data_IF_643527069706
#
_entry.id   IF_643527069706
#
_cell.length_a   1.000
_cell.length_b   1.000
_cell.length_c   1.000
_cell.angle_alpha   90.00
_cell.angle_beta   90.00
_cell.angle_gamma   90.00
#
_symmetry.space_group_name_H-M   'P 1'
#
loop_
_entity.id
_entity.type
_entity.pdbx_description
1 polymer ?
#
# COMPACT_ATOMS: atom_id res chain seq x y z
N UNK A 1 30.99 15.29 1.44
CA UNK A 1 30.13 14.09 1.75
C UNK A 1 28.57 14.51 1.80
N UNK A 2 28.04 14.06 0.69
CA UNK A 2 26.68 13.74 0.48
C UNK A 2 25.91 12.59 0.95
N UNK A 3 25.48 13.06 2.10
CA UNK A 3 24.13 11.89 2.52
C UNK A 3 22.74 12.72 2.15
N UNK A 4 21.73 11.55 1.12
CA UNK A 4 21.23 11.84 0.95
C UNK A 4 19.95 10.89 1.27
N UNK A 5 18.74 11.01 1.58
CA UNK A 5 17.54 9.63 2.18
C UNK A 5 16.83 9.67 0.89
N UNK A 6 16.05 8.87 0.11
CA UNK A 6 15.02 8.80 -0.83
C UNK A 6 14.21 7.74 0.11
N UNK A 7 12.33 8.07 -0.24
CA UNK A 7 11.59 6.91 -0.06
C UNK A 7 11.00 6.43 -0.67
N UNK A 8 10.90 5.30 -1.19
CA UNK A 8 9.99 5.17 -2.45
C UNK A 8 9.15 3.47 -1.99
N UNK A 9 8.34 3.44 -3.35
CA UNK A 9 7.20 2.55 -3.05
C UNK A 9 7.81 1.29 -4.14
N UNK A 10 8.47 0.40 -3.19
CA UNK A 10 9.44 -0.30 -4.66
C UNK A 10 8.65 -1.75 -4.57
N UNK A 11 7.46 -1.74 -4.29
CA UNK A 11 6.55 -3.29 -4.30
C UNK A 11 5.47 -2.79 -4.08
N UNK A 12 4.30 -3.38 -4.81
CA UNK A 12 3.07 -3.28 -4.64
C UNK A 12 1.95 -4.31 -5.25
N UNK A 13 1.48 -5.39 -4.35
CA UNK A 13 0.80 -6.35 -4.48
C UNK A 13 -0.22 -6.45 -4.26
N UNK A 14 -0.46 -7.01 -4.79
CA UNK A 14 -3.04 -7.50 -4.86
C UNK A 14 -3.20 -9.01 -4.50
N UNK A 15 -3.37 -9.18 -2.86
CA UNK A 15 -3.28 -10.79 -2.68
C UNK A 15 -4.51 -10.63 -2.35
N UNK A 16 -4.86 -11.80 -2.44
CA UNK A 16 -6.30 -12.75 -2.11
C UNK A 16 -7.38 -12.21 -2.97
N UNK A 17 -8.68 -12.82 -1.98
CA UNK A 17 -9.97 -12.53 -3.16
C UNK A 17 -10.56 -10.97 -2.95
N UNK A 18 -10.15 -10.74 -2.08
CA UNK A 18 -10.68 -9.03 -1.61
C UNK A 18 -9.78 -8.16 -1.80
N UNK A 19 -8.73 -8.61 -2.91
CA UNK A 19 -7.60 -7.69 -2.99
C UNK A 19 -7.38 -6.59 -2.21
N UNK A 20 -6.35 -7.25 -1.42
CA UNK A 20 -6.02 -6.46 -0.07
C UNK A 20 -4.86 -6.08 -1.02
N UNK A 21 -4.01 -4.73 -0.89
CA UNK A 21 -3.21 -4.18 -1.54
C UNK A 21 -2.18 -3.57 -0.77
N UNK A 22 -0.84 -4.70 -0.64
CA UNK A 22 0.71 -4.54 0.13
C UNK A 22 1.11 -3.67 -0.74
N UNK A 23 1.56 -2.60 0.19
CA UNK A 23 2.64 -1.63 -0.28
C UNK A 23 3.94 -1.66 0.72
N UNK A 24 4.78 -1.75 -0.48
CA UNK A 24 6.15 -2.11 0.46
C UNK A 24 7.21 -0.67 0.08
N UNK A 25 7.49 0.00 1.33
CA UNK A 25 7.99 1.27 0.88
C UNK A 25 9.49 1.46 1.66
N UNK A 26 10.87 1.59 0.38
CA UNK A 26 12.17 1.14 0.91
C UNK A 26 12.42 2.93 0.86
N UNK A 27 13.81 3.18 2.38
CA UNK A 27 13.97 4.15 2.66
C UNK A 27 15.51 4.04 2.16
N UNK A 28 15.87 4.64 1.44
CA UNK A 28 17.37 4.21 1.05
C UNK A 28 18.41 5.53 1.02
N UNK A 29 19.47 4.97 1.90
CA UNK A 29 20.09 6.42 2.25
C UNK A 29 21.59 6.14 1.30
N UNK A 30 21.91 7.33 0.62
CA UNK A 30 23.25 7.16 0.08
C UNK A 30 23.96 8.33 -0.14
N UNK A 31 25.35 8.22 -0.06
CA UNK A 31 26.63 8.75 0.04
C UNK A 31 26.86 9.13 -1.34
N UNK A 32 27.07 10.33 -1.65
CA UNK A 32 27.83 10.29 -2.81
C UNK A 32 27.10 9.70 -4.08
N UNK A 33 25.93 9.93 -4.26
CA UNK A 33 25.20 8.87 -5.03
C UNK A 33 25.20 7.37 -4.74
N UNK A 34 25.97 6.83 -4.37
CA UNK A 34 26.23 5.41 -4.07
C UNK A 34 25.09 4.77 -2.93
N UNK A 35 24.48 4.16 -2.37
CA UNK A 35 23.49 3.43 -1.99
C UNK A 35 24.57 2.85 -0.76
N UNK A 36 24.67 2.89 0.39
CA UNK A 36 24.96 2.77 2.16
C UNK A 36 24.12 1.63 2.50
N UNK A 37 22.46 2.08 2.77
CA UNK A 37 21.70 1.39 3.62
C UNK A 37 20.41 1.79 2.62
N UNK A 38 19.43 0.56 3.16
CA UNK A 38 18.31 0.65 2.79
C UNK A 38 16.98 -0.33 3.76
N UNK A 39 16.38 0.54 4.31
CA UNK A 39 15.46 -0.19 4.93
C UNK A 39 14.22 -0.21 4.32
N UNK A 40 13.14 -0.93 5.07
CA UNK A 40 11.52 -1.36 4.07
C UNK A 40 10.53 -1.36 5.45
N UNK A 41 9.35 -0.81 5.05
CA UNK A 41 8.19 -0.67 5.73
C UNK A 41 7.52 -1.22 4.92
N UNK A 42 6.31 -2.00 5.26
CA UNK A 42 4.94 -2.54 4.91
C UNK A 42 3.85 -1.76 5.33
N UNK A 43 2.24 -1.27 4.17
CA UNK A 43 1.53 -1.37 5.01
C UNK A 43 0.30 -1.72 3.92
N UNK A 44 -0.69 -2.20 4.27
CA UNK A 44 -2.33 -3.08 3.65
C UNK A 44 -3.13 -1.94 3.55
N UNK A 45 -3.42 -1.86 2.29
CA UNK A 45 -4.58 -1.14 1.78
C UNK A 45 -5.52 -2.26 1.62
N UNK A 46 -6.90 -2.18 2.80
CA UNK A 46 -8.01 -2.75 2.36
C UNK A 46 -8.99 -2.51 2.00
N UNK A 47 -9.81 -3.80 1.46
CA UNK A 47 -10.81 -2.67 0.48
C UNK A 47 -12.16 -1.19 1.31
N UNK A 48 -11.81 -2.16 3.15
CA UNK A 48 -12.80 -0.97 3.21
C UNK A 48 -12.20 0.44 3.96
N UNK A 49 -11.31 0.65 3.24
CA UNK A 49 -10.26 1.98 3.56
C UNK A 49 -10.97 3.14 3.57
N UNK A 50 -11.27 4.07 4.12
CA UNK A 50 -12.20 5.21 4.25
C UNK A 50 -11.39 6.16 3.19
N UNK A 51 -12.12 6.96 2.54
CA UNK A 51 -11.91 8.14 1.61
C UNK A 51 -10.55 9.14 1.88
N UNK A 52 -10.74 9.60 3.35
CA UNK A 52 -9.84 10.35 3.56
C UNK A 52 -8.86 9.36 3.71
N UNK A 53 -8.59 8.35 4.27
CA UNK A 53 -7.29 7.83 4.42
C UNK A 53 -6.82 7.25 3.35
N UNK A 54 -7.28 6.83 2.10
CA UNK A 54 -6.76 6.52 0.76
C UNK A 54 -6.29 7.85 -0.39
N UNK A 55 -6.68 8.95 -0.02
CA UNK A 55 -6.63 10.27 -0.12
C UNK A 55 -5.06 10.20 0.08
N UNK A 56 -4.15 9.94 1.63
CA UNK A 56 -3.38 9.86 1.61
C UNK A 56 -2.02 8.74 1.47
N UNK A 57 -2.79 8.03 0.30
CA UNK A 57 -1.97 7.08 -0.55
C UNK A 57 -1.25 7.45 -1.23
N UNK A 58 -0.25 6.98 -2.23
CA UNK A 58 0.36 7.38 -3.02
C UNK A 58 -0.90 7.46 -4.96
N UNK A 59 -0.46 8.76 -5.55
CA UNK A 59 -1.43 8.62 -6.80
C UNK A 59 -1.30 7.05 -7.61
N UNK A 60 -0.23 6.35 -7.67
CA UNK A 60 -0.23 4.79 -8.07
C UNK A 60 -1.11 3.67 -7.50
N UNK A 61 -1.25 3.96 -5.98
CA UNK A 61 -1.60 3.62 -5.09
C UNK A 61 -3.46 3.32 -5.25
N UNK A 62 -3.73 4.42 -5.31
CA UNK A 62 -5.00 5.35 -5.29
C UNK A 62 -5.58 4.75 -6.66
N UNK A 63 -5.29 4.42 -7.82
CA UNK A 63 -5.13 4.32 -9.01
C UNK A 63 -5.41 2.57 -9.15
N UNK A 64 -4.45 1.80 -8.20
CA UNK A 64 -4.55 0.35 -8.48
C UNK A 64 -5.75 0.06 -7.38
N UNK A 65 -6.26 0.82 -6.43
CA UNK A 65 -6.91 0.67 -5.70
C UNK A 65 -8.64 0.69 -6.14
N UNK A 66 -8.76 1.88 -7.07
CA UNK A 66 -10.02 2.33 -7.60
C UNK A 66 -9.69 0.78 -8.56
N UNK A 67 -8.95 0.83 -9.39
CA UNK A 67 -9.27 -0.44 -10.16
C UNK A 67 -9.51 -1.87 -10.14
N UNK A 68 -9.16 -2.52 -8.76
CA UNK A 68 -9.23 -3.45 -8.02
C UNK A 68 -10.45 -3.16 -7.00
N UNK A 69 -10.66 -2.17 -6.22
CA UNK A 69 -11.36 -2.31 -4.97
C UNK A 69 -12.94 -2.19 -5.71
N UNK A 70 -13.43 -2.75 -6.70
CA UNK A 70 -14.69 -2.79 -7.01
C UNK A 70 -15.90 -2.61 -6.16
N UNK A 71 -17.38 -2.35 -6.43
CA UNK A 71 -18.36 -2.43 -5.52
C UNK A 71 -18.47 -3.67 -5.13
N UNK A 72 -18.48 -4.56 -5.66
CA UNK A 72 -18.19 -6.12 -6.05
C UNK A 72 -17.51 -6.66 -5.05
N UNK A 73 -16.18 -6.41 -4.79
CA UNK A 73 -15.07 -6.49 -3.59
C UNK A 73 -14.94 -6.11 -2.71
N UNK A 74 -15.97 -4.73 -2.31
CA UNK A 74 -16.26 -4.06 -1.12
C UNK A 74 -17.43 -4.50 -0.66
N UNK A 75 -18.25 -5.06 -1.41
CA UNK A 75 -19.26 -5.69 -0.76
C UNK A 75 -19.02 -7.14 -0.07
N UNK A 76 -18.30 -7.79 -0.69
CA UNK A 76 -18.08 -9.22 -0.30
C UNK A 76 -17.37 -9.20 1.05
N UNK A 77 -15.96 -8.00 1.16
CA UNK A 77 -15.25 -7.34 2.23
C UNK A 77 -16.14 -7.44 2.87
N UNK A 78 -16.71 -6.69 2.70
CA UNK A 78 -17.90 -6.22 4.37
C UNK A 78 -18.67 -7.35 4.68
N UNK A 79 -19.27 -8.25 4.20
CA UNK A 79 -20.13 -9.41 4.07
C UNK A 79 -18.89 -10.49 4.94
N UNK A 80 -17.68 -10.62 4.66
CA UNK A 80 -16.89 -11.50 5.51
C UNK A 80 -16.23 -10.70 6.35
N UNK A 81 -16.63 -9.72 6.82
CA UNK A 81 -16.36 -8.76 8.52
C UNK A 81 -17.32 -9.21 8.99
N UNK A 82 -18.54 -9.13 8.38
CA UNK A 82 -20.01 -9.51 9.32
C UNK A 82 -20.46 -10.81 9.90
N UNK A 83 -19.77 -11.55 8.63
CA UNK A 83 -19.62 -13.25 9.20
C UNK A 83 -18.18 -13.11 10.15
N UNK A 84 -17.70 -12.62 10.23
CA UNK A 84 -16.38 -12.73 11.49
C UNK A 84 -17.03 -12.01 13.02
N UNK A 85 -17.87 -11.74 13.03
CA UNK A 85 -18.27 -10.59 14.14
C UNK A 85 -19.31 -11.64 14.68
N UNK A 86 -19.18 -12.73 15.43
CA UNK A 86 -20.32 -13.51 16.07
C UNK A 86 -20.19 -13.62 17.81
#
# INVERSE_FOLDING_TARGET
MALTEETVEDKIEIVGEFKHVQVRTATVIKRDGTEISRSFSRHVVAPDISADDLANESTEVQAICAAVHTQAVKDAYAAHLAAQEV
#
